data_IF_956398991569
#
_entry.id   IF_956398991569
#
_cell.length_a   1.000
_cell.length_b   1.000
_cell.length_c   1.000
_cell.angle_alpha   90.00
_cell.angle_beta   90.00
_cell.angle_gamma   90.00
#
_symmetry.space_group_name_H-M   'P 1'
#
loop_
_entity.id
_entity.type
_entity.pdbx_description
1 polymer ?
#
# COMPACT_ATOMS: atom_id res chain seq x y z
N UNK A 1 -17.34 8.58 5.03
CA UNK A 1 -18.35 7.50 4.67
C UNK A 1 -19.25 8.38 3.74
N UNK A 2 -19.63 9.71 4.17
CA UNK A 2 -20.51 10.65 3.46
C UNK A 2 -20.37 10.51 2.29
N UNK A 3 -18.69 10.90 1.37
CA UNK A 3 -18.73 10.93 0.01
C UNK A 3 -18.93 9.88 -0.82
N UNK A 4 -18.66 8.46 0.02
CA UNK A 4 -18.68 7.12 -0.85
C UNK A 4 -20.26 6.76 -0.83
N UNK A 5 -21.15 7.24 0.62
CA UNK A 5 -22.45 6.87 0.25
C UNK A 5 -23.31 7.95 -0.64
N UNK A 6 -22.96 8.92 -0.44
CA UNK A 6 -23.75 9.91 -1.00
C UNK A 6 -23.40 10.54 -2.56
N UNK A 7 -21.98 10.51 -3.10
CA UNK A 7 -21.19 10.66 -4.41
C UNK A 7 -21.32 9.61 -5.24
N UNK A 8 -20.64 8.38 -4.49
CA UNK A 8 -20.50 7.62 -5.46
C UNK A 8 -21.41 6.21 -5.68
N UNK A 9 -22.45 6.62 -4.54
CA UNK A 9 -23.41 5.29 -4.32
C UNK A 9 -23.36 4.10 -3.88
N UNK A 10 -22.32 4.15 -3.26
CA UNK A 10 -21.20 3.28 -2.64
C UNK A 10 -22.72 2.60 -0.95
N UNK A 11 -22.19 1.58 -0.63
CA UNK A 11 -23.20 1.41 0.43
C UNK A 11 -22.16 0.24 1.53
N UNK A 12 -22.18 0.33 2.71
CA UNK A 12 -21.43 -0.48 3.46
C UNK A 12 -22.12 -2.18 3.35
N UNK A 13 -21.05 -2.40 3.18
CA UNK A 13 -20.91 -4.24 2.88
C UNK A 13 -21.26 -4.65 4.17
N UNK A 14 -20.01 -4.36 5.08
CA UNK A 14 -19.44 -5.02 6.22
C UNK A 14 -18.14 -4.27 7.23
N UNK A 15 -18.52 -4.35 8.65
CA UNK A 15 -17.95 -3.73 9.47
C UNK A 15 -16.98 -4.37 10.22
N UNK A 16 -15.71 -4.08 10.39
CA UNK A 16 -14.84 -5.32 11.68
C UNK A 16 -14.31 -4.25 12.45
N UNK A 17 -13.80 -4.75 13.72
CA UNK A 17 -12.96 -3.97 14.37
C UNK A 17 -12.01 -4.68 15.17
N UNK A 18 -10.79 -4.26 15.40
CA UNK A 18 -9.82 -5.17 15.63
C UNK A 18 -8.90 -4.32 16.59
N UNK A 19 -8.07 -4.76 17.85
CA UNK A 19 -7.73 -4.50 18.74
C UNK A 19 -6.19 -4.59 18.87
N UNK A 20 -5.79 -5.36 18.07
CA UNK A 20 -4.50 -5.47 17.59
C UNK A 20 -3.91 -5.31 16.28
N UNK A 21 -2.69 -4.84 15.19
CA UNK A 21 -2.68 -4.93 13.88
C UNK A 21 -2.16 -6.42 13.49
N UNK A 22 -3.13 -6.45 11.87
CA UNK A 22 -2.93 -7.81 11.55
C UNK A 22 -1.58 -8.63 11.45
N UNK A 23 -1.16 -9.57 11.66
CA UNK A 23 -0.42 -10.26 11.37
C UNK A 23 0.19 -10.45 9.59
N UNK A 24 -1.11 -10.52 8.90
CA UNK A 24 -0.47 -10.29 7.24
C UNK A 24 -0.48 -8.59 7.10
N UNK A 25 -0.34 -7.90 7.95
CA UNK A 25 -0.09 -6.59 7.50
C UNK A 25 -1.17 -6.08 6.92
N UNK A 26 -2.56 -6.59 7.12
CA UNK A 26 -3.56 -5.95 6.57
C UNK A 26 -3.73 -4.66 6.52
N UNK A 27 -3.71 -3.70 8.09
CA UNK A 27 -3.65 -2.34 8.27
C UNK A 27 -2.45 -1.75 8.08
N UNK A 28 -1.46 -1.80 7.32
CA UNK A 28 -0.54 -1.40 7.32
C UNK A 28 0.94 -1.84 8.05
N UNK A 29 1.57 -1.16 8.35
CA UNK A 29 2.70 -1.22 9.60
C UNK A 29 2.08 -0.78 10.77
N UNK A 30 1.17 -0.93 10.92
CA UNK A 30 0.59 -0.46 12.54
C UNK A 30 0.19 -1.18 13.13
N UNK A 31 0.53 -1.52 14.71
CA UNK A 31 0.60 -2.31 15.55
C UNK A 31 -0.47 -2.19 16.66
N UNK A 32 -1.34 -0.92 16.97
CA UNK A 32 -2.62 -0.72 17.64
C UNK A 32 -4.11 -0.97 16.94
N UNK A 33 -5.08 -0.74 17.62
CA UNK A 33 -6.57 -1.23 17.26
C UNK A 33 -6.52 -0.31 15.54
N UNK A 34 -7.31 -1.01 15.02
CA UNK A 34 -7.55 -0.52 13.39
C UNK A 34 -8.94 -1.17 13.21
N UNK A 35 -9.81 -0.52 12.33
CA UNK A 35 -10.98 -0.83 11.94
C UNK A 35 -11.08 -0.91 10.38
N UNK A 36 -11.79 -1.97 9.53
CA UNK A 36 -11.94 -1.74 8.35
C UNK A 36 -13.38 -2.07 8.19
N UNK A 37 -13.55 -1.32 7.11
CA UNK A 37 -15.24 -1.26 6.42
C UNK A 37 -14.97 -1.54 4.86
N UNK A 38 -16.02 -2.35 4.52
CA UNK A 38 -16.02 -2.87 3.39
C UNK A 38 -17.33 -2.62 2.58
N UNK A 39 -16.77 -1.64 1.33
CA UNK A 39 -17.69 -0.74 0.44
C UNK A 39 -18.23 -1.28 -0.74
N UNK A 40 -19.16 -1.25 -1.11
CA UNK A 40 -19.37 -1.81 -3.11
C UNK A 40 -20.78 -1.10 -3.19
N UNK A 41 -21.20 -2.24 -4.59
CA UNK A 41 -22.72 -1.78 -4.81
C UNK A 41 -23.29 -3.37 -4.56
N UNK A 42 -22.54 -4.40 -4.31
CA UNK A 42 -23.13 -5.56 -4.23
C UNK A 42 -22.54 -6.24 -4.07
N UNK A 43 -22.57 -7.82 -2.84
CA UNK A 43 -21.87 -8.50 -2.32
C UNK A 43 -20.21 -9.03 -3.14
N UNK A 44 -19.32 -8.85 -1.65
CA UNK A 44 -18.07 -9.37 -2.51
C UNK A 44 -17.72 -10.32 -3.52
N UNK A 45 -18.08 -11.51 -3.40
CA UNK A 45 -18.51 -12.46 -3.92
C UNK A 45 -18.71 -12.21 -5.69
N UNK A 46 -19.85 -11.28 -5.74
CA UNK A 46 -20.37 -10.75 -7.20
C UNK A 46 -19.86 -9.74 -8.03
N UNK A 47 -18.93 -8.96 -6.78
CA UNK A 47 -18.43 -7.82 -7.34
C UNK A 47 -16.99 -7.21 -6.86
N UNK A 48 -16.46 -6.11 -7.41
CA UNK A 48 -15.42 -5.47 -6.38
C UNK A 48 -15.78 -4.88 -5.58
N UNK A 49 -15.35 -4.61 -4.53
CA UNK A 49 -15.50 -3.93 -3.06
C UNK A 49 -14.08 -2.56 -3.00
N UNK A 50 -14.42 -1.86 -1.99
CA UNK A 50 -13.40 -1.26 -1.83
C UNK A 50 -13.10 -1.22 -0.04
N UNK A 51 -12.17 -1.50 0.53
CA UNK A 51 -11.88 -1.88 1.88
C UNK A 51 -10.97 -0.49 2.25
N UNK A 52 -12.13 -0.05 3.25
CA UNK A 52 -11.55 1.09 3.84
C UNK A 52 -10.49 0.82 5.32
N UNK A 53 -9.68 0.98 5.39
CA UNK A 53 -9.09 0.37 7.33
C UNK A 53 -8.73 2.21 7.28
N UNK A 54 -8.82 2.09 8.85
CA UNK A 54 -9.06 3.27 9.53
C UNK A 54 -7.99 2.69 10.97
N UNK A 55 -7.08 3.82 11.33
CA UNK A 55 -6.06 2.88 11.97
C UNK A 55 -6.14 3.95 13.75
N UNK A 56 -6.56 3.71 14.82
CA UNK A 56 -6.90 4.46 15.69
C UNK A 56 -5.51 5.43 16.00
N UNK A 57 -6.20 6.33 16.45
CA UNK A 57 -4.62 6.93 17.12
C UNK A 57 -3.78 7.80 15.61
N UNK A 58 -3.98 7.41 14.46
CA UNK A 58 -3.38 8.01 13.50
C UNK A 58 -3.99 9.20 12.78
N UNK A 59 -3.61 10.30 12.98
CA UNK A 59 -3.97 11.35 12.82
C UNK A 59 -4.27 11.65 11.05
N UNK A 60 -3.59 10.42 10.42
CA UNK A 60 -3.44 10.85 8.60
C UNK A 60 -2.50 10.09 7.97
N UNK A 61 -2.36 9.95 6.89
CA UNK A 61 -1.46 9.31 6.16
C UNK A 61 -0.80 9.72 4.89
N UNK A 62 0.56 9.93 4.36
CA UNK A 62 1.06 10.18 3.29
C UNK A 62 0.77 9.22 2.28
N UNK A 63 0.08 10.28 1.01
CA UNK A 63 -0.22 9.60 0.12
C UNK A 63 0.94 9.41 -0.73
N UNK A 64 1.45 8.21 -1.83
CA UNK A 64 2.49 7.94 -2.69
C UNK A 64 1.70 8.75 -3.95
N UNK A 65 2.61 8.58 -4.76
CA UNK A 65 2.11 8.79 -6.38
C UNK A 65 2.03 7.21 -7.08
N UNK A 66 1.46 6.50 -6.55
CA UNK A 66 1.23 4.79 -6.94
C UNK A 66 -0.50 4.89 -7.46
N UNK A 67 -1.18 4.76 -6.65
CA UNK A 67 -2.44 5.20 -6.79
C UNK A 67 -2.78 6.50 -7.58
N UNK A 68 -3.32 5.63 -9.10
CA UNK A 68 -3.59 7.03 -9.70
C UNK A 68 -4.90 7.98 -9.49
N UNK A 69 -5.84 6.45 -9.75
CA UNK A 69 -7.67 6.85 -9.72
C UNK A 69 -7.76 5.24 -9.17
N UNK A 70 -9.17 5.32 -8.85
CA UNK A 70 -10.42 4.38 -9.62
C UNK A 70 -11.22 4.89 -9.90
N UNK A 71 -11.73 4.13 -10.86
CA UNK A 71 -12.68 4.68 -12.18
C UNK A 71 -14.25 3.69 -11.51
N UNK A 72 -14.85 4.36 -12.60
CA UNK A 72 -16.40 3.66 -11.94
C UNK A 72 -17.17 4.50 -13.18
N UNK A 73 -18.37 3.60 -13.67
CA UNK A 73 -18.97 3.85 -14.23
C UNK A 73 -20.36 4.64 -13.85
N UNK A 74 -20.67 5.63 -13.53
CA UNK A 74 -22.07 6.73 -12.79
C UNK A 74 -22.07 7.79 -13.96
N UNK A 75 -23.67 8.03 -13.48
CA UNK A 75 -24.07 9.24 -14.28
C UNK A 75 -23.14 11.04 -13.80
N UNK A 76 -22.56 10.92 -14.76
CA UNK A 76 -21.49 11.81 -14.94
C UNK A 76 -21.33 13.33 -14.45
N UNK A 77 -22.55 13.86 -14.91
CA UNK A 77 -23.28 14.44 -14.06
C UNK A 77 -24.19 14.75 -12.62
N UNK A 78 -24.56 14.04 -12.56
CA UNK A 78 -25.25 14.19 -11.19
C UNK A 78 -23.91 13.64 -10.03
N UNK A 79 -23.19 12.82 -10.31
CA UNK A 79 -21.91 12.64 -9.53
C UNK A 79 -20.94 14.00 -9.36
N UNK A 80 -21.00 14.70 -10.55
CA UNK A 80 -20.13 15.98 -10.45
C UNK A 80 -21.36 16.91 -9.49
N UNK A 81 -22.11 17.26 -9.83
CA UNK A 81 -23.10 17.85 -8.94
C UNK A 81 -23.39 17.48 -6.83
N UNK A 82 -23.24 15.71 -6.77
CA UNK A 82 -22.92 15.51 -5.85
C UNK A 82 -21.69 16.18 -5.43
N UNK A 83 -20.78 16.23 -5.63
CA UNK A 83 -19.72 16.37 -5.32
C UNK A 83 -19.22 17.56 -4.65
N UNK A 84 -19.38 18.28 -5.80
CA UNK A 84 -19.23 19.95 -6.25
C UNK A 84 -20.13 20.71 -4.47
N UNK A 85 -21.54 19.81 -4.64
CA UNK A 85 -22.38 20.06 -2.97
C UNK A 85 -22.10 20.10 -1.35
N UNK A 86 -20.92 18.77 -1.97
CA UNK A 86 -20.23 18.00 -0.51
C UNK A 86 -18.86 19.03 -0.43
N UNK A 87 -18.25 19.83 -1.46
CA UNK A 87 -17.02 20.23 -1.50
C UNK A 87 -16.34 19.85 -1.80
N UNK A 88 -16.12 19.07 -3.05
CA UNK A 88 -15.25 18.15 -3.13
C UNK A 88 -14.30 18.74 -4.41
N UNK A 89 -13.02 18.88 -4.88
CA UNK A 89 -12.67 19.28 -5.83
C UNK A 89 -12.98 18.13 -6.96
N UNK A 90 -13.45 18.70 -8.12
CA UNK A 90 -13.73 18.52 -9.79
C UNK A 90 -12.98 18.90 -10.69
N UNK A 91 -12.52 18.14 -11.20
CA UNK A 91 -11.66 17.86 -12.27
C UNK A 91 -12.64 17.52 -14.02
N UNK A 92 -12.87 18.01 -14.71
CA UNK A 92 -13.91 17.34 -16.02
C UNK A 92 -13.11 17.03 -16.98
N UNK A 93 -12.91 15.91 -17.25
CA UNK A 93 -11.72 14.85 -18.53
C UNK A 93 -12.75 15.19 -20.00
N UNK A 94 -11.97 15.78 -20.53
CA UNK A 94 -12.47 15.78 -22.37
C UNK A 94 -11.81 14.90 -22.78
N UNK A 95 -12.69 13.59 -23.53
CA UNK A 95 -12.39 12.54 -24.28
C UNK A 95 -11.94 13.31 -25.93
N UNK A 96 -10.75 12.74 -26.53
CA UNK A 96 -10.93 12.90 -27.83
C UNK A 96 -12.00 12.90 -28.96
N UNK A 97 -12.25 11.41 -28.38
CA UNK A 97 -13.31 10.60 -29.71
C UNK A 97 -14.70 11.00 -29.43
N UNK A 98 -15.54 11.44 -30.47
CA UNK A 98 -16.87 11.57 -30.31
C UNK A 98 -17.50 10.47 -30.42
N UNK A 99 -17.41 9.28 -30.47
CA UNK A 99 -18.02 8.01 -30.32
C UNK A 99 -18.50 8.10 -29.09
N UNK A 100 -18.30 8.15 -27.74
CA UNK A 100 -18.64 7.91 -26.38
C UNK A 100 -19.45 9.37 -25.69
N UNK A 101 -20.13 10.00 -26.36
CA UNK A 101 -21.50 11.08 -26.10
C UNK A 101 -21.10 11.60 -24.95
N UNK A 102 -20.01 11.69 -23.75
CA UNK A 102 -19.72 12.53 -23.03
C UNK A 102 -18.42 12.43 -21.52
N UNK A 103 -17.60 13.04 -21.28
CA UNK A 103 -16.15 13.63 -20.93
C UNK A 103 -16.80 12.62 -19.55
N UNK A 104 -15.59 12.56 -18.55
CA UNK A 104 -15.46 12.23 -17.55
C UNK A 104 -15.83 13.43 -16.64
N UNK A 105 -15.21 12.65 -15.31
CA UNK A 105 -15.29 13.73 -14.02
C UNK A 105 -14.13 13.07 -13.10
N UNK A 106 -13.02 13.47 -12.75
CA UNK A 106 -12.44 13.05 -11.69
C UNK A 106 -12.42 13.91 -10.21
N UNK A 107 -12.51 13.32 -9.24
CA UNK A 107 -13.00 14.01 -8.08
C UNK A 107 -12.37 13.56 -7.39
N UNK A 108 -11.26 14.66 -6.05
CA UNK A 108 -10.60 14.25 -4.99
C UNK A 108 -11.31 13.63 -4.18
N UNK A 109 -10.86 12.61 -3.66
CA UNK A 109 -11.91 12.06 -2.21
C UNK A 109 -11.37 12.54 -0.64
N UNK A 110 -12.06 12.35 0.19
CA UNK A 110 -11.78 12.21 1.56
C UNK A 110 -10.39 12.19 1.63
N UNK A 111 -9.91 11.07 1.19
CA UNK A 111 -9.05 9.96 1.77
C UNK A 111 -7.64 10.20 0.78
N UNK A 112 -7.62 11.62 0.32
CA UNK A 112 -6.54 12.24 -0.86
C UNK A 112 -6.45 11.56 -2.59
N UNK A 113 -7.56 10.77 -2.32
CA UNK A 113 -7.27 9.84 -3.69
C UNK A 113 -8.16 9.82 -4.98
N UNK A 114 -8.17 10.22 -6.09
CA UNK A 114 -8.88 10.15 -7.23
C UNK A 114 -9.88 8.99 -7.64
N UNK A 115 -10.97 10.00 -7.52
CA UNK A 115 -12.13 8.90 -8.57
C UNK A 115 -12.85 9.16 -9.97
N UNK A 116 -12.31 8.33 -10.09
CA UNK A 116 -12.83 8.41 -11.75
C UNK A 116 -14.03 8.24 -12.39
N UNK A 117 -15.09 9.48 -12.58
CA UNK A 117 -15.98 9.13 -13.31
C UNK A 117 -16.39 8.63 -14.01
N UNK A 118 -17.20 8.25 -15.07
CA UNK A 118 -17.10 8.09 -16.58
C UNK A 118 -18.65 7.19 -16.56
N UNK A 119 -19.37 7.41 -17.98
CA UNK A 119 -20.89 7.21 -18.10
C UNK A 119 -20.97 5.89 -18.53
N UNK A 120 -22.14 5.36 -18.33
CA UNK A 120 -22.20 4.24 -17.94
C UNK A 120 -21.79 3.48 -19.55
N UNK A 121 -20.96 1.91 -19.22
CA UNK A 121 -20.64 1.29 -20.46
C UNK A 121 -21.76 0.37 -20.88
N UNK A 122 -22.41 0.27 -22.19
CA UNK A 122 -23.36 -0.86 -22.69
C UNK A 122 -22.70 -2.17 -22.58
N UNK A 123 -23.75 -2.79 -21.59
CA UNK A 123 -23.63 -4.38 -21.59
C UNK A 123 -22.80 -4.59 -20.03
N UNK A 124 -22.19 -3.41 -19.25
CA UNK A 124 -21.31 -3.73 -18.18
C UNK A 124 -22.42 -3.36 -16.99
N UNK A 125 -22.29 -4.56 -16.00
CA UNK A 125 -22.59 -4.45 -14.89
C UNK A 125 -21.49 -4.06 -13.88
N UNK A 126 -21.04 -4.68 -13.75
CA UNK A 126 -19.68 -4.03 -12.42
C UNK A 126 -19.78 -2.72 -12.76
N UNK A 127 -19.87 -1.83 -11.32
CA UNK A 127 -19.58 -0.42 -11.55
C UNK A 127 -18.06 0.46 -11.01
N UNK A 128 -17.33 -0.65 -10.92
CA UNK A 128 -16.15 -0.50 -10.71
C UNK A 128 -15.30 -1.21 -12.28
N UNK A 129 -14.65 -0.18 -13.16
CA UNK A 129 -14.42 -0.10 -13.96
C UNK A 129 -13.06 -0.37 -14.38
N UNK A 130 -12.27 0.42 -13.44
CA UNK A 130 -10.69 0.28 -13.31
C UNK A 130 -10.00 0.41 -12.26
N UNK A 131 -8.65 0.34 -11.48
CA UNK A 131 -7.84 0.55 -10.85
C UNK A 131 -6.35 1.26 -11.53
N UNK A 132 -5.88 2.38 -11.36
CA UNK A 132 -5.18 3.32 -12.27
C UNK A 132 -4.00 3.10 -11.43
N UNK A 133 -3.01 2.45 -12.06
CA UNK A 133 -1.69 1.84 -11.03
C UNK A 133 -0.32 2.98 -11.92
N UNK A 134 0.74 3.37 -11.20
CA UNK A 134 1.73 4.26 -11.58
C UNK A 134 2.79 3.26 -11.96
N UNK A 135 3.60 2.87 -12.86
CA UNK A 135 4.72 1.80 -13.00
C UNK A 135 5.67 2.31 -13.46
N UNK A 136 6.76 1.89 -13.37
CA UNK A 136 8.10 2.77 -13.07
C UNK A 136 8.81 1.95 -14.97
N UNK A 137 8.36 0.81 -15.11
CA UNK A 137 8.50 0.32 -16.21
C UNK A 137 7.48 -0.69 -16.81
N UNK A 138 6.49 -0.47 -17.56
CA UNK A 138 5.25 -0.76 -18.06
C UNK A 138 5.39 -2.30 -18.87
N UNK A 139 6.38 -2.17 -19.84
CA UNK A 139 6.53 -3.56 -20.11
C UNK A 139 6.64 -4.64 -19.40
N UNK A 140 7.71 -4.60 -18.22
CA UNK A 140 8.15 -5.50 -16.79
C UNK A 140 7.02 -5.58 -16.52
N UNK A 141 6.20 -4.30 -15.85
CA UNK A 141 4.62 -4.75 -15.01
C UNK A 141 3.62 -5.21 -15.75
N UNK A 142 3.67 -5.00 -17.28
CA UNK A 142 2.80 -5.91 -18.61
C UNK A 142 3.19 -7.37 -18.13
N UNK A 143 3.97 -7.99 -18.08
CA UNK A 143 5.14 -9.26 -18.51
C UNK A 143 4.49 -10.12 -16.76
N UNK A 144 4.91 -8.76 -15.84
CA UNK A 144 4.26 -9.60 -14.48
C UNK A 144 3.08 -10.20 -13.94
N UNK A 145 1.72 -8.98 -14.70
CA UNK A 145 0.69 -9.10 -14.14
C UNK A 145 -0.14 -10.08 -15.46
N UNK A 146 0.35 -10.31 -16.55
CA UNK A 146 -0.10 -10.91 -17.87
C UNK A 146 0.73 -12.43 -17.59
N UNK A 147 1.46 -12.79 -17.71
CA UNK A 147 2.88 -13.93 -18.35
C UNK A 147 2.74 -14.51 -16.62
N UNK A 148 2.59 -13.44 -16.01
CA UNK A 148 2.97 -14.73 -15.14
C UNK A 148 1.70 -14.89 -13.69
N UNK A 149 0.83 -13.77 -13.61
CA UNK A 149 -0.17 -13.99 -12.83
C UNK A 149 -1.79 -13.71 -13.96
N UNK A 150 -1.27 -14.21 -15.28
CA UNK A 150 -2.31 -14.61 -16.22
C UNK A 150 -3.50 -13.98 -16.22
N UNK A 151 -3.40 -12.69 -16.02
CA UNK A 151 -4.28 -11.68 -16.83
C UNK A 151 -4.32 -11.24 -18.31
N UNK A 152 -5.34 -11.41 -18.98
CA UNK A 152 -5.40 -10.84 -20.25
C UNK A 152 -5.46 -8.96 -20.64
N UNK A 153 -4.41 -8.75 -21.33
CA UNK A 153 -4.78 -7.57 -21.98
C UNK A 153 -6.13 -7.18 -22.57
N UNK A 154 -6.44 -5.97 -22.64
CA UNK A 154 -7.91 -5.37 -22.78
C UNK A 154 -7.84 -4.09 -23.73
N UNK A 155 -7.86 -3.74 -24.88
CA UNK A 155 -8.52 -2.83 -25.59
C UNK A 155 -8.94 -1.52 -24.63
N UNK A 156 -8.91 -0.86 -24.31
CA UNK A 156 -9.48 0.21 -23.93
C UNK A 156 -10.08 1.25 -24.95
N UNK A 157 -11.85 1.04 -25.15
CA UNK A 157 -12.82 2.40 -25.93
C UNK A 157 -11.51 3.73 -25.37
N UNK A 158 -11.35 4.09 -26.83
CA UNK A 158 -10.97 5.08 -26.83
C UNK A 158 -10.73 6.47 -26.85
N UNK A 159 -11.23 5.70 -25.05
CA UNK A 159 -11.24 7.13 -24.31
C UNK A 159 -11.25 7.54 -23.18
N UNK A 160 -9.55 7.03 -23.18
CA UNK A 160 -8.87 7.31 -21.96
C UNK A 160 -7.36 8.28 -22.34
N UNK A 161 -7.10 8.38 -23.35
CA UNK A 161 -6.09 8.85 -23.80
C UNK A 161 -6.18 10.13 -23.72
N UNK A 162 -6.11 11.34 -22.69
CA UNK A 162 -5.85 12.81 -22.29
C UNK A 162 -4.24 13.13 -22.77
N UNK A 163 -4.24 13.95 -23.59
CA UNK A 163 -3.20 14.21 -24.30
C UNK A 163 -2.83 15.43 -22.53
N UNK A 164 -1.72 14.63 -21.46
CA UNK A 164 -0.59 15.52 -21.08
C UNK A 164 0.47 14.27 -20.79
N UNK A 165 1.33 14.63 -22.04
CA UNK A 165 2.04 14.21 -22.55
C UNK A 165 2.06 12.68 -22.73
N UNK A 166 2.57 11.58 -23.15
CA UNK A 166 2.63 10.42 -24.05
C UNK A 166 2.75 9.92 -22.38
N UNK A 167 1.89 10.04 -21.98
CA UNK A 167 1.59 8.24 -20.88
C UNK A 167 1.30 6.89 -21.39
N UNK A 168 2.44 6.49 -20.90
CA UNK A 168 2.04 4.88 -22.25
C UNK A 168 1.27 4.48 -20.63
N UNK A 169 0.44 3.34 -21.12
CA UNK A 169 -0.63 2.59 -21.08
C UNK A 169 -1.23 1.44 -21.31
N UNK A 170 -1.44 0.25 -20.55
CA UNK A 170 -2.11 -0.92 -20.98
C UNK A 170 -2.69 -1.02 -19.61
N UNK A 171 -3.75 -1.53 -20.13
CA UNK A 171 -5.08 -2.40 -19.50
C UNK A 171 -5.34 -4.09 -19.34
N UNK A 172 -5.15 -4.28 -17.92
CA UNK A 172 -4.82 -5.81 -17.79
C UNK A 172 -6.21 -6.50 -16.92
N UNK A 173 -6.56 -7.38 -16.93
CA UNK A 173 -7.35 -8.15 -15.85
C UNK A 173 -7.70 -9.41 -16.09
N UNK A 174 -8.82 -10.31 -15.32
CA UNK A 174 -9.20 -11.48 -15.59
C UNK A 174 -10.13 -11.94 -16.05
N UNK A 175 -11.12 -11.00 -16.63
CA UNK A 175 -12.14 -10.40 -16.98
C UNK A 175 -12.80 -9.55 -17.44
N UNK A 176 -13.33 -9.21 -19.05
CA UNK A 176 -13.71 -7.48 -19.41
C UNK A 176 -14.49 -7.19 -18.75
N UNK A 177 -15.70 -7.81 -18.25
CA UNK A 177 -16.72 -7.60 -17.42
C UNK A 177 -16.38 -7.35 -15.60
N UNK A 178 -15.04 -7.32 -15.03
CA UNK A 178 -14.52 -7.43 -14.08
C UNK A 178 -14.06 -6.39 -14.28
N UNK A 179 -13.63 -5.72 -12.66
CA UNK A 179 -12.91 -4.54 -12.65
C UNK A 179 -11.20 -4.91 -12.74
N UNK A 180 -10.23 -3.92 -14.24
CA UNK A 180 -8.89 -4.12 -14.63
C UNK A 180 -8.31 -3.04 -13.80
N UNK A 181 -6.82 -3.07 -14.22
CA UNK A 181 -5.91 -2.79 -13.73
C UNK A 181 -5.47 -1.84 -14.98
N UNK A 182 -5.37 -0.65 -14.58
CA UNK A 182 -4.64 0.51 -15.64
C UNK A 182 -3.30 0.66 -15.36
N UNK A 183 -2.22 0.12 -16.32
CA UNK A 183 -0.77 0.27 -15.91
C UNK A 183 -0.49 1.69 -16.19
N UNK A 184 -0.03 2.50 -15.54
CA UNK A 184 0.27 3.98 -16.46
C UNK A 184 1.60 4.44 -16.37
N UNK A 185 2.52 4.52 -17.48
CA UNK A 185 4.03 4.62 -17.12
C UNK A 185 4.06 6.44 -17.35
N UNK A 186 3.61 7.13 -16.44
CA UNK A 186 3.70 8.63 -16.65
C UNK A 186 5.17 9.00 -17.02
N UNK A 187 5.75 9.96 -17.86
CA UNK A 187 6.91 10.58 -18.29
C UNK A 187 7.00 11.45 -17.15
N UNK A 188 8.47 10.74 -16.63
CA UNK A 188 9.03 11.76 -15.36
C UNK A 188 8.70 10.97 -14.10
N UNK A 189 8.02 10.41 -13.81
CA UNK A 189 7.00 9.57 -12.99
C UNK A 189 8.80 9.05 -12.13
N UNK A 190 8.65 9.48 -10.62
CA UNK A 190 9.61 8.77 -9.92
C UNK A 190 9.85 7.02 -9.89
N UNK A 191 11.13 6.55 -9.85
CA UNK A 191 11.51 5.76 -10.04
C UNK A 191 12.87 5.31 -8.68
N UNK A 192 12.10 4.79 -7.81
CA UNK A 192 11.05 3.38 -7.50
C UNK A 192 9.77 4.70 -7.25
N UNK A 193 8.93 3.87 -7.45
CA UNK A 193 7.42 4.34 -7.11
C UNK A 193 7.55 4.79 -5.58
N UNK A 194 6.62 5.60 -5.43
CA UNK A 194 6.26 5.74 -4.11
C UNK A 194 4.95 5.52 -3.33
N UNK A 195 5.00 4.72 -2.50
CA UNK A 195 3.69 4.20 -2.25
C UNK A 195 2.95 4.93 -1.39
N UNK A 196 3.93 5.90 -0.62
CA UNK A 196 3.65 6.58 0.88
C UNK A 196 3.32 5.69 2.22
N UNK A 197 2.68 5.70 2.86
CA UNK A 197 1.85 5.73 3.90
C UNK A 197 0.35 4.88 3.62
N UNK A 198 -0.16 5.36 2.62
CA UNK A 198 -1.48 4.94 2.75
C UNK A 198 -2.31 4.18 1.66
N UNK A 199 -1.06 3.67 1.06
CA UNK A 199 -0.98 2.56 0.08
C UNK A 199 -1.53 1.60 0.78
N UNK A 200 -2.51 0.69 -0.60
CA UNK A 200 -3.14 -0.90 0.27
C UNK A 200 -2.69 -1.98 -0.56
N UNK A 201 -3.78 -2.80 -0.86
CA UNK A 201 -3.35 -4.13 -1.62
C UNK A 201 -4.14 -4.26 -2.14
N UNK A 202 -3.95 -4.35 -3.89
CA UNK A 202 -5.40 -5.50 -4.68
C UNK A 202 -5.16 -6.63 -4.43
N UNK A 203 -6.36 -7.03 -4.14
CA UNK A 203 -6.86 -8.68 -3.54
C UNK A 203 -7.39 -9.33 -4.55
N UNK A 204 -7.58 -10.37 -4.97
CA UNK A 204 -7.68 -11.30 -6.05
C UNK A 204 -8.10 -12.65 -4.90
N UNK A 205 -9.66 -13.18 -5.31
CA UNK A 205 -10.06 -14.38 -4.48
C UNK A 205 -9.40 -15.29 -5.56
N UNK A 206 -9.38 -16.47 -5.55
CA UNK A 206 -8.93 -17.36 -6.01
C UNK A 206 -8.93 -19.21 -5.51
N UNK A 207 -8.97 -20.13 -6.35
CA UNK A 207 -9.51 -21.67 -6.11
C UNK A 207 -8.79 -21.76 -5.06
N UNK A 208 -6.90 -21.46 -5.18
CA UNK A 208 -6.07 -22.00 -4.74
C UNK A 208 -4.92 -21.32 -4.45
N UNK A 209 -4.19 -20.82 -3.02
CA UNK A 209 -3.23 -20.05 -3.23
C UNK A 209 -2.06 -20.61 -3.69
N UNK A 210 -1.53 -22.28 -2.90
CA UNK A 210 -0.40 -22.44 -3.05
C UNK A 210 0.18 -22.17 -4.65
N UNK A 211 0.01 -22.73 -5.71
CA UNK A 211 0.09 -22.90 -6.92
C UNK A 211 0.44 -21.46 -7.65
N UNK A 212 -0.30 -20.47 -6.88
CA UNK A 212 0.26 -19.00 -7.32
C UNK A 212 1.36 -18.60 -6.64
N UNK A 213 1.63 -18.62 -5.41
CA UNK A 213 2.73 -18.66 -4.59
C UNK A 213 4.21 -19.32 -5.43
N UNK A 214 3.84 -20.73 -5.85
CA UNK A 214 5.21 -21.50 -6.73
C UNK A 214 5.58 -20.90 -7.75
N UNK A 215 4.40 -20.60 -8.36
CA UNK A 215 5.17 -19.53 -9.93
C UNK A 215 5.91 -18.52 -9.59
N UNK A 216 4.93 -17.78 -8.46
CA UNK A 216 5.71 -16.51 -7.97
C UNK A 216 7.16 -16.78 -7.25
N UNK A 217 7.28 -17.46 -6.57
CA UNK A 217 8.80 -17.85 -5.95
C UNK A 217 9.70 -17.83 -6.94
N UNK A 218 9.34 -19.04 -8.24
CA UNK A 218 10.20 -19.04 -8.82
C UNK A 218 10.35 -18.03 -10.35
N UNK A 219 9.97 -16.97 -10.06
CA UNK A 219 9.72 -15.69 -10.65
C UNK A 219 11.13 -14.59 -10.90
N UNK A 220 11.41 -14.24 -11.61
CA UNK A 220 12.73 -13.41 -11.74
C UNK A 220 12.37 -11.94 -11.89
N UNK A 221 10.89 -11.29 -11.42
CA UNK A 221 10.97 -10.49 -11.21
C UNK A 221 9.67 -10.27 -10.15
N UNK A 222 9.14 -9.11 -9.13
CA UNK A 222 8.48 -9.08 -8.13
C UNK A 222 9.16 -10.28 -7.01
N UNK A 223 8.33 -10.33 -5.82
CA UNK A 223 8.54 -10.59 -5.07
C UNK A 223 7.47 -11.43 -4.02
N UNK A 224 7.68 -12.08 -2.96
CA UNK A 224 7.22 -12.98 -2.05
C UNK A 224 7.40 -11.90 -1.02
N UNK A 225 6.29 -11.99 -0.15
CA UNK A 225 6.03 -10.55 0.79
C UNK A 225 5.46 -11.56 1.64
N UNK A 226 4.67 -12.52 1.80
CA UNK A 226 4.10 -13.62 2.65
C UNK A 226 4.31 -14.91 2.16
N UNK A 227 4.88 -15.74 2.42
CA UNK A 227 3.99 -17.07 2.23
C UNK A 227 2.89 -17.62 2.32
N UNK A 228 2.28 -18.74 1.82
CA UNK A 228 0.85 -18.90 2.20
C UNK A 228 0.72 -19.57 3.88
N UNK A 229 0.04 -18.39 4.23
CA UNK A 229 -0.46 -18.20 5.84
C UNK A 229 -1.88 -18.58 5.74
N UNK A 230 -2.47 -19.66 6.83
CA UNK A 230 -3.76 -19.77 7.32
C UNK A 230 -3.94 -18.58 8.32
N UNK A 231 -4.88 -17.88 7.79
CA UNK A 231 -5.64 -16.83 9.04
C UNK A 231 -6.56 -17.67 9.45
N UNK A 232 -6.63 -18.02 11.41
CA UNK A 232 -8.09 -18.70 11.77
C UNK A 232 -8.86 -18.06 12.14
N UNK A 233 -9.82 -18.45 11.68
CA UNK A 233 -11.65 -16.97 11.55
C UNK A 233 -12.30 -18.47 12.66
N UNK A 234 -11.84 -17.61 14.29
CA UNK A 234 -13.09 -18.41 15.24
C UNK A 234 -14.47 -18.69 14.64
N UNK A 235 -15.13 -19.65 14.85
CA UNK A 235 -16.55 -20.17 14.66
C UNK A 235 -16.74 -20.01 13.24
N UNK A 236 -15.73 -19.63 12.11
CA UNK A 236 -15.85 -20.22 10.33
C UNK A 236 -14.66 -20.73 9.87
N UNK A 237 -14.78 -20.81 8.68
CA UNK A 237 -13.70 -21.39 7.88
C UNK A 237 -12.08 -20.75 8.29
N UNK A 238 -11.34 -21.26 8.02
CA UNK A 238 -9.82 -20.25 8.12
C UNK A 238 -9.43 -20.34 6.36
N UNK A 239 -9.01 -18.77 6.39
CA UNK A 239 -8.78 -18.80 5.59
C UNK A 239 -7.08 -18.61 4.99
N UNK A 240 -7.12 -19.02 3.53
CA UNK A 240 -5.28 -18.99 3.10
C UNK A 240 -5.27 -17.59 2.37
N UNK A 241 -3.76 -17.31 2.58
CA UNK A 241 -3.96 -16.18 1.95
C UNK A 241 -2.40 -16.45 1.74
N UNK A 242 -1.94 -15.70 0.09
CA UNK A 242 -0.66 -14.94 0.19
C UNK A 242 -0.59 -14.02 -0.74
N UNK A 243 1.19 -13.53 -0.17
CA UNK A 243 1.04 -11.77 -0.43
C UNK A 243 1.86 -11.61 -1.49
N UNK A 244 1.79 -11.13 -2.56
CA UNK A 244 3.06 -10.91 -3.43
C UNK A 244 3.35 -9.90 -3.61
N UNK A 245 4.50 -9.05 -4.05
CA UNK A 245 4.65 -7.87 -4.43
C UNK A 245 5.33 -7.46 -5.95
N UNK A 246 4.62 -7.03 -6.61
CA UNK A 246 4.75 -6.62 -8.45
C UNK A 246 6.57 -6.00 -8.49
N UNK A 247 6.62 -6.16 -9.50
CA UNK A 247 8.17 -5.49 -9.97
C UNK A 247 8.18 -3.79 -9.03
N UNK A 248 7.12 -3.20 -9.19
CA UNK A 248 7.39 -1.73 -8.75
C UNK A 248 6.66 -1.83 -6.90
N UNK A 249 6.67 -2.63 -6.40
CA UNK A 249 6.29 -2.71 -4.95
C UNK A 249 4.87 -2.84 -4.95
N UNK A 250 3.90 -3.01 -5.50
CA UNK A 250 2.61 -3.20 -5.13
C UNK A 250 2.14 -4.77 -4.84
N UNK A 251 1.49 -4.44 -3.06
CA UNK A 251 1.18 -5.27 -2.66
C UNK A 251 0.31 -6.25 -3.19
N UNK A 252 -0.11 -7.29 -3.40
CA UNK A 252 -1.04 -8.39 -4.22
C UNK A 252 -1.34 -9.60 -3.35
N UNK A 253 -2.81 -9.46 -3.22
CA UNK A 253 -3.34 -10.22 -1.48
C UNK A 253 -3.66 -11.23 -2.74
N UNK A 254 -3.29 -12.85 -2.32
CA UNK A 254 -4.35 -14.24 -3.14
C UNK A 254 -4.97 -14.39 -1.94
N UNK A 255 -6.55 -14.79 -1.78
CA UNK A 255 -6.96 -15.65 -0.87
C UNK A 255 -7.96 -16.26 -1.75
N UNK A 256 -8.30 -17.43 -1.09
CA UNK A 256 -9.16 -18.95 -1.14
C UNK A 256 -10.54 -18.29 -1.25
N UNK A 257 -11.42 -18.80 -2.34
CA UNK A 257 -12.70 -17.87 -2.08
C UNK A 257 -13.55 -18.11 -1.61
N UNK A 258 -13.56 -19.94 -1.35
CA UNK A 258 -14.57 -20.97 -0.76
C UNK A 258 -14.31 -20.06 1.08
N UNK A 259 -13.65 -19.91 1.65
CA UNK A 259 -13.51 -19.99 2.96
C UNK A 259 -13.80 -18.87 3.24
N UNK A 260 -13.12 -17.18 1.98
CA UNK A 260 -13.22 -15.77 2.26
C UNK A 260 -15.05 -15.77 1.76
N UNK A 261 -15.29 -15.87 0.90
CA UNK A 261 -16.90 -15.70 0.75
C UNK A 261 -17.89 -16.04 1.89
N UNK A 262 -17.31 -16.98 2.46
CA UNK A 262 -18.16 -17.41 3.85
C UNK A 262 -17.80 -15.97 5.22
N UNK A 263 -17.08 -16.07 5.36
CA UNK A 263 -16.41 -14.57 5.71
C UNK A 263 -16.98 -13.33 5.19
N UNK A 264 -17.07 -13.18 4.04
CA UNK A 264 -17.15 -11.75 2.99
C UNK A 264 -18.83 -11.31 3.30
N UNK A 265 -19.65 -12.40 3.92
CA UNK A 265 -21.42 -12.32 3.54
C UNK A 265 -21.54 -11.12 4.06
N UNK A 266 -22.46 -10.23 3.68
CA UNK A 266 -22.53 -8.77 3.76
C UNK A 266 -23.70 -9.03 4.67
N UNK A 267 -23.01 -7.69 5.76
CA UNK A 267 -24.19 -7.79 7.01
C UNK A 267 -25.15 -6.22 7.02
N UNK A 268 -24.67 -5.55 6.07
CA UNK A 268 -24.96 -4.23 5.94
C UNK A 268 -25.12 -3.54 6.67
N UNK A 269 -24.26 -3.53 7.43
CA UNK A 269 -24.34 -3.00 9.07
C UNK A 269 -24.69 -1.36 9.23
N UNK A 270 -25.35 -0.59 9.58
CA UNK A 270 -25.30 0.17 10.11
C UNK A 270 -24.03 0.80 11.00
N UNK A 271 -22.93 1.46 10.33
CA UNK A 271 -21.82 2.18 11.38
C UNK A 271 -22.48 3.36 12.35
N UNK A 272 -22.32 2.74 13.55
CA UNK A 272 -22.61 4.20 14.62
C UNK A 272 -20.80 4.48 14.98
N UNK A 273 -20.66 5.94 14.15
CA UNK A 273 -19.77 6.28 13.78
C UNK A 273 -19.49 7.47 15.59
N UNK A 274 -20.89 7.57 16.08
CA UNK A 274 -20.42 8.19 17.20
C UNK A 274 -20.00 7.61 18.10
N UNK A 275 -20.67 6.05 18.73
CA UNK A 275 -19.77 5.13 19.77
C UNK A 275 -18.28 4.98 19.17
N UNK A 276 -17.87 4.35 17.63
CA UNK A 276 -16.82 4.61 17.29
C UNK A 276 -16.16 5.63 17.76
N UNK A 277 -16.56 7.43 17.12
CA UNK A 277 -15.78 8.58 17.94
C UNK A 277 -15.34 8.38 19.46
N UNK A 278 -15.86 7.89 20.05
CA UNK A 278 -15.95 7.46 21.90
C UNK A 278 -14.97 6.23 22.07
N UNK A 279 -14.41 5.25 21.63
CA UNK A 279 -13.27 4.56 21.14
C UNK A 279 -11.93 5.05 20.78
N UNK A 280 -12.30 6.24 20.32
CA UNK A 280 -10.90 6.55 19.42
C UNK A 280 -10.72 8.49 21.04
N UNK A 281 -12.04 8.53 21.32
CA UNK A 281 -12.11 10.06 20.95
C UNK A 281 -11.70 10.57 22.92
N UNK A 282 -11.07 9.66 23.44
CA UNK A 282 -10.58 10.54 24.51
C UNK A 282 -9.48 11.51 23.98
N UNK A 283 -9.81 12.09 23.00
CA UNK A 283 -8.83 13.04 22.88
C UNK A 283 -6.96 13.19 23.01
N UNK A 284 -6.71 12.03 23.63
CA UNK A 284 -5.06 12.08 23.73
C UNK A 284 -5.06 11.51 22.57
N UNK A 285 -4.01 12.59 21.81
CA UNK A 285 -2.86 11.66 21.23
C UNK A 285 -2.74 10.50 22.04
N UNK A 286 -2.07 9.40 20.22
CA UNK A 286 -1.66 8.36 21.28
C UNK A 286 -0.83 8.42 21.96
N UNK A 287 -0.54 7.50 23.40
CA UNK A 287 0.58 7.86 24.20
C UNK A 287 1.50 7.70 23.02
N UNK A 288 2.49 8.93 23.20
CA UNK A 288 3.56 9.52 22.01
C UNK A 288 4.27 7.86 22.26
N UNK A 289 4.31 7.39 20.57
CA UNK A 289 4.11 5.75 20.61
C UNK A 289 5.53 5.58 21.62
N UNK A 290 5.70 4.39 22.55
CA UNK A 290 6.77 4.26 23.26
C UNK A 290 8.06 4.17 22.06
N UNK A 291 9.13 5.02 21.79
CA UNK A 291 10.05 4.86 21.21
C UNK A 291 10.64 3.47 20.62
N UNK A 292 11.14 3.23 19.69
CA UNK A 292 11.26 1.71 19.35
C UNK A 292 12.66 1.91 20.46
N UNK A 293 13.08 0.82 21.18
CA UNK A 293 13.61 0.90 22.03
C UNK A 293 14.55 -0.41 21.81
N UNK A 294 15.95 0.10 22.06
CA UNK A 294 16.78 -0.72 21.69
C UNK A 294 17.58 -1.12 22.94
N UNK A 295 18.28 -2.33 23.22
CA UNK A 295 19.49 -2.73 24.49
C UNK A 295 20.60 -0.80 24.46
N UNK A 296 20.63 -0.90 25.77
CA UNK A 296 21.58 0.26 25.77
C UNK A 296 22.78 -0.25 25.25
N UNK A 297 23.33 0.76 24.86
CA UNK A 297 24.59 1.02 24.28
C UNK A 297 25.06 0.02 23.12
N UNK A 298 23.74 -0.92 22.17
CA UNK A 298 23.92 -1.55 21.19
C UNK A 298 23.77 -0.64 19.86
N UNK A 299 22.97 0.65 19.66
CA UNK A 299 22.52 1.52 19.00
C UNK A 299 22.44 2.74 19.50
N UNK A 300 22.56 3.89 18.57
CA UNK A 300 22.89 5.23 18.86
C UNK A 300 21.48 5.72 18.46
N UNK A 301 20.35 6.32 18.93
CA UNK A 301 19.62 7.08 18.32
C UNK A 301 19.95 8.83 18.13
N UNK A 302 19.68 9.26 16.54
CA UNK A 302 19.64 10.38 15.98
C UNK A 302 18.72 10.99 15.02
N UNK A 303 18.95 11.98 15.25
CA UNK A 303 17.33 13.36 14.94
C UNK A 303 17.90 14.02 13.89
N UNK A 304 19.18 14.52 13.61
CA UNK A 304 19.56 15.39 12.95
C UNK A 304 20.59 14.87 11.81
N UNK A 305 20.48 15.18 10.50
CA UNK A 305 21.40 15.34 9.34
C UNK A 305 22.87 14.86 10.09
N UNK A 306 23.45 16.45 10.72
CA UNK A 306 24.41 16.47 11.50
C UNK A 306 24.89 15.36 12.11
N UNK A 307 24.48 14.99 13.17
CA UNK A 307 24.37 14.04 13.86
C UNK A 307 25.02 12.61 13.34
N UNK A 308 23.83 12.26 12.09
CA UNK A 308 24.41 11.14 10.76
C UNK A 308 25.96 11.73 10.42
N UNK A 309 26.21 12.67 9.79
CA UNK A 309 27.41 13.17 9.45
C UNK A 309 28.97 12.94 10.42
N UNK A 310 28.22 13.36 11.44
CA UNK A 310 29.23 13.07 12.73
C UNK A 310 29.64 11.71 12.73
N UNK A 311 28.44 11.17 13.11
CA UNK A 311 28.90 9.31 12.70
C UNK A 311 29.96 8.79 11.87
N UNK A 312 29.42 9.05 10.67
CA UNK A 312 30.11 8.95 9.36
C UNK A 312 31.15 8.93 9.37
N UNK A 313 31.89 10.83 9.74
CA UNK A 313 33.28 10.82 9.69
C UNK A 313 33.71 9.88 11.15
N UNK A 314 33.34 9.83 12.12
CA UNK A 314 33.80 8.70 12.68
C UNK A 314 34.15 7.39 12.76
N UNK A 315 33.60 6.59 12.04
CA UNK A 315 33.36 5.44 11.41
C UNK A 315 34.72 5.07 10.27
N UNK A 316 35.48 5.95 9.94
CA UNK A 316 36.42 5.89 8.68
C UNK A 316 36.34 4.28 7.94
N UNK A 317 36.97 3.60 7.44
CA UNK A 317 36.49 2.52 6.37
C UNK A 317 35.38 1.48 7.05
N UNK A 318 34.87 2.24 8.65
CA UNK A 318 33.92 1.11 8.51
C UNK A 318 32.73 1.07 8.08
N UNK A 319 31.53 0.75 8.39
CA UNK A 319 29.89 0.81 7.95
C UNK A 319 29.14 1.68 8.70
N UNK A 320 28.05 2.44 8.32
CA UNK A 320 27.09 2.88 9.20
C UNK A 320 25.73 2.43 8.37
N UNK A 321 25.03 1.91 9.70
CA UNK A 321 23.47 1.07 8.86
C UNK A 321 22.19 2.40 9.80
N UNK A 322 21.80 2.98 9.10
CA UNK A 322 20.75 3.67 9.44
C UNK A 322 19.47 2.49 9.85
N UNK A 323 18.83 2.32 11.00
CA UNK A 323 17.62 1.87 11.00
C UNK A 323 16.85 2.84 10.88
N UNK A 324 15.71 2.67 10.30
CA UNK A 324 14.55 3.53 10.37
C UNK A 324 13.47 2.91 10.71
N UNK A 325 12.60 3.36 11.65
CA UNK A 325 11.57 2.55 12.68
C UNK A 325 11.07 3.79 13.32
N UNK A 326 9.60 3.08 13.91
CA UNK A 326 9.16 3.98 14.78
C UNK A 326 8.13 3.10 16.10
N UNK A 327 7.96 3.39 16.77
CA UNK A 327 7.28 2.71 18.14
C UNK A 327 5.95 2.33 18.07
N UNK A 328 5.61 2.77 16.92
CA UNK A 328 3.97 1.98 16.28
C UNK A 328 3.91 0.73 15.41
N UNK A 329 5.36 0.50 15.15
CA UNK A 329 5.55 -0.32 13.62
C UNK A 329 5.67 -1.51 14.44
N UNK A 330 5.04 -2.49 14.53
CA UNK A 330 5.27 -3.89 14.95
C UNK A 330 6.19 -4.78 14.13
N UNK A 331 6.56 -4.62 12.46
CA UNK A 331 7.81 -4.77 12.19
C UNK A 331 9.14 -4.86 12.72
N UNK A 332 8.97 -3.31 12.71
CA UNK A 332 10.08 -2.43 13.14
C UNK A 332 10.74 -3.22 14.97
N UNK A 333 9.51 -3.76 15.62
CA UNK A 333 9.51 -4.28 16.77
C UNK A 333 10.56 -5.69 16.55
N UNK A 334 9.66 -6.40 15.79
CA UNK A 334 10.50 -7.64 15.70
C UNK A 334 11.90 -7.92 15.08
N UNK A 335 12.19 -6.78 14.53
CA UNK A 335 13.98 -6.39 13.77
C UNK A 335 14.65 -5.92 14.76
N UNK A 336 13.76 -5.41 15.94
CA UNK A 336 15.27 -4.65 17.08
C UNK A 336 16.47 -5.79 17.88
N UNK A 337 15.60 -7.32 17.84
CA UNK A 337 16.49 -8.04 18.65
C UNK A 337 17.41 -8.15 17.28
N UNK A 338 17.17 -8.31 16.06
CA UNK A 338 17.85 -8.75 15.19
C UNK A 338 19.07 -7.79 15.10
N UNK A 339 18.55 -6.29 15.22
CA UNK A 339 19.60 -5.20 14.88
C UNK A 339 20.50 -5.22 15.82
N UNK A 340 19.92 -5.78 17.06
CA UNK A 340 20.79 -5.83 18.45
C UNK A 340 22.00 -7.38 18.42
N UNK A 341 21.26 -8.20 17.62
CA UNK A 341 22.25 -9.40 17.17
C UNK A 341 23.31 -9.10 16.30
N UNK A 342 23.14 -8.78 15.21
CA UNK A 342 24.27 -7.56 14.41
C UNK A 342 25.06 -6.92 14.88
N UNK A 343 24.66 -5.72 15.73
CA UNK A 343 25.49 -4.18 16.38
C UNK A 343 26.34 -5.24 17.42
N UNK A 344 26.12 -6.35 17.94
CA UNK A 344 26.67 -7.18 19.15
C UNK A 344 27.66 -7.89 18.54
N UNK A 345 27.54 -8.97 17.13
CA UNK A 345 27.92 -9.60 17.05
C UNK A 345 29.22 -9.28 15.61
N UNK A 346 29.89 -10.23 15.17
CA UNK A 346 31.05 -10.49 14.26
C UNK A 346 31.14 -8.84 13.18
N UNK A 347 29.76 -8.48 13.04
CA UNK A 347 29.32 -7.63 12.29
C UNK A 347 29.63 -6.24 12.75
N UNK A 348 29.30 -6.18 13.66
CA UNK A 348 29.61 -5.21 14.49
C UNK A 348 29.99 -4.60 14.78
N UNK A 349 31.36 -5.49 14.71
CA UNK A 349 33.20 -4.48 14.64
C UNK A 349 33.52 -3.44 13.67
N UNK A 350 32.54 -3.70 12.79
CA UNK A 350 33.18 -2.51 11.54
C UNK A 350 31.64 -1.95 10.74
N UNK A 351 30.78 -2.39 11.63
CA UNK A 351 29.62 -1.57 11.76
C UNK A 351 28.69 -0.88 12.52
N UNK A 352 28.49 0.28 12.84
CA UNK A 352 27.93 1.06 13.77
C UNK A 352 25.71 1.14 13.09
N UNK A 353 25.55 1.20 13.92
CA UNK A 353 24.11 0.75 13.85
C UNK A 353 23.37 2.70 14.43
N UNK A 354 22.87 3.32 13.52
CA UNK A 354 22.58 4.16 14.04
C UNK A 354 20.54 4.08 13.92
N UNK A 355 19.79 4.53 14.95
CA UNK A 355 18.41 4.19 14.77
C UNK A 355 17.72 5.68 14.67
N UNK A 356 16.87 5.58 13.71
CA UNK A 356 15.77 7.29 13.31
C UNK A 356 14.54 6.75 13.56
N UNK A 357 14.01 7.10 14.42
CA UNK A 357 12.27 7.62 14.62
C UNK A 357 11.79 8.25 13.72
N UNK A 358 11.26 8.31 12.87
CA UNK A 358 10.49 8.71 11.88
C UNK A 358 9.52 9.41 12.53
N UNK A 359 8.95 9.75 13.09
CA UNK A 359 8.02 10.34 14.04
C UNK A 359 8.83 11.38 14.54
N UNK A 360 9.76 11.37 15.02
CA UNK A 360 10.48 12.60 15.54
C UNK A 360 12.26 13.47 14.41
N UNK A 361 12.62 12.30 13.45
CA UNK A 361 13.28 12.48 12.65
C UNK A 361 12.83 12.63 11.13
N UNK A 362 11.48 13.59 10.69
CA UNK A 362 11.18 13.21 9.36
C UNK A 362 11.83 13.45 8.22
N UNK A 363 12.75 14.62 8.44
CA UNK A 363 13.40 15.13 7.52
C UNK A 363 15.12 14.26 7.25
N UNK A 364 14.98 13.05 8.02
CA UNK A 364 16.04 12.14 7.87
C UNK A 364 15.31 11.13 7.09
N UNK A 365 13.97 11.08 7.09
CA UNK A 365 13.57 10.01 6.42
C UNK A 365 13.23 10.65 5.18
N UNK A 366 13.11 11.83 4.76
CA UNK A 366 12.98 12.61 3.43
C UNK A 366 14.06 12.48 2.75
N UNK A 367 15.49 12.86 3.68
CA UNK A 367 16.82 12.96 3.04
C UNK A 367 17.24 11.65 2.68
N UNK A 368 16.75 10.63 3.31
CA UNK A 368 17.32 9.09 2.72
C UNK A 368 16.34 8.16 2.12
N UNK A 369 15.15 9.26 1.02
CA UNK A 369 13.91 8.77 0.48
C UNK A 369 13.22 7.28 1.60
N UNK A 370 13.39 7.32 2.72
CA UNK A 370 12.35 6.32 3.36
C UNK A 370 10.84 6.50 2.97
N UNK A 371 10.13 6.07 2.56
CA UNK A 371 8.74 5.97 2.06
C UNK A 371 7.77 4.91 3.46
N UNK A 372 8.74 4.10 3.93
CA UNK A 372 8.00 3.40 4.81
C UNK A 372 9.47 2.45 6.00
N UNK A 373 8.41 1.73 6.88
CA UNK A 373 9.08 1.20 7.69
C UNK A 373 8.57 -0.13 7.99
N UNK A 374 9.83 -0.94 8.19
CA UNK A 374 11.13 -0.66 8.72
C UNK A 374 12.11 -0.59 7.61
N UNK A 375 12.82 0.24 7.45
CA UNK A 375 13.93 0.50 6.18
C UNK A 375 15.26 0.33 7.10
N UNK A 376 16.46 -0.28 6.00
CA UNK A 376 17.67 0.28 6.57
C UNK A 376 18.47 0.97 5.33
N UNK A 377 19.03 1.96 5.96
CA UNK A 377 20.12 1.96 4.53
C UNK A 377 21.69 1.89 5.37
N UNK A 378 22.32 1.71 4.37
CA UNK A 378 23.76 1.57 4.38
C UNK A 378 24.75 2.46 3.63
N UNK A 379 25.45 3.17 4.50
CA UNK A 379 26.67 4.37 4.30
C UNK A 379 28.12 4.07 4.46
N UNK A 380 28.88 4.36 3.41
CA UNK A 380 30.40 4.11 3.63
C UNK A 380 30.84 5.01 4.58
N UNK A 381 31.55 4.84 5.74
CA UNK A 381 32.38 5.60 6.74
C UNK A 381 33.09 6.33 5.83
N UNK A 382 33.04 7.37 6.60
CA UNK A 382 34.23 8.84 5.76
C UNK A 382 33.83 9.45 4.90
N UNK A 383 32.76 8.45 3.53
CA UNK A 383 32.57 9.32 2.55
C UNK A 383 31.02 9.29 2.82
N UNK A 384 30.67 8.86 3.67
CA UNK A 384 28.98 8.87 3.73
C UNK A 384 27.62 8.61 2.75
N UNK A 385 28.60 7.70 1.60
CA UNK A 385 27.97 7.32 0.33
C UNK A 385 26.79 6.00 0.54
N UNK A 386 25.71 5.81 -0.04
CA UNK A 386 24.81 5.41 0.21
C UNK A 386 24.98 4.09 -0.29
N UNK A 387 25.59 2.48 -0.08
CA UNK A 387 25.75 1.75 -0.54
C UNK A 387 24.80 0.71 -0.94
N UNK A 388 24.18 0.75 0.14
CA UNK A 388 22.99 0.00 0.02
C UNK A 388 21.69 -0.12 0.77
N UNK A 389 20.72 -0.17 0.20
CA UNK A 389 19.40 0.01 1.02
C UNK A 389 18.50 -1.35 0.98
N UNK A 390 17.70 -1.67 2.35
CA UNK A 390 16.84 -2.50 2.37
C UNK A 390 15.46 -2.25 3.01
N UNK A 391 14.64 -2.64 2.44
CA UNK A 391 13.12 -2.20 2.76
C UNK A 391 12.38 -3.33 3.30
N UNK A 392 11.96 -3.95 4.74
CA UNK A 392 11.04 -5.07 4.92
C UNK A 392 11.54 -5.51 6.12
N UNK A 393 10.87 -6.75 6.80
CA UNK A 393 10.99 -7.54 8.07
C UNK A 393 11.41 -8.45 7.78
N UNK A 394 12.35 -9.28 7.01
CA UNK A 394 13.26 -10.13 7.15
C UNK A 394 14.76 -10.55 7.38
N UNK A 395 14.88 -10.81 8.40
CA UNK A 395 15.99 -11.36 9.01
C UNK A 395 17.07 -11.53 7.84
N UNK A 396 16.96 -12.88 7.55
CA UNK A 396 17.80 -13.75 6.67
C UNK A 396 18.57 -12.56 5.80
N UNK A 397 17.50 -11.98 4.69
CA UNK A 397 17.61 -11.08 4.12
C UNK A 397 18.37 -10.20 4.04
N UNK A 398 18.58 -9.05 5.46
CA UNK A 398 19.54 -8.30 5.89
C UNK A 398 20.52 -8.39 6.26
N UNK A 399 20.42 -9.77 7.12
CA UNK A 399 22.07 -10.14 7.36
C UNK A 399 22.97 -10.16 5.98
N UNK A 400 22.40 -11.19 5.20
CA UNK A 400 23.00 -11.24 3.64
C UNK A 400 23.52 -9.73 3.00
N UNK A 401 22.48 -9.06 3.14
CA UNK A 401 22.59 -7.88 2.70
C UNK A 401 23.98 -6.78 3.22
N UNK A 402 23.88 -6.77 4.55
CA UNK A 402 25.14 -6.31 5.30
C UNK A 402 26.47 -7.03 5.17
N UNK A 403 26.42 -8.38 5.04
CA UNK A 403 27.30 -9.35 5.08
C UNK A 403 28.01 -8.92 3.90
N UNK A 404 27.55 -8.72 3.05
CA UNK A 404 27.84 -8.66 1.32
C UNK A 404 28.78 -7.28 1.53
N UNK A 405 28.23 -6.56 2.75
CA UNK A 405 29.14 -4.80 2.10
C UNK A 405 30.07 -4.70 3.17
N UNK A 406 30.47 -5.90 4.12
CA UNK A 406 31.77 -5.85 4.59
C UNK A 406 32.74 -6.68 4.50
#
# INVERSE_FOLDING_TARGET
>A
MTFFENVLGLKVLRHEEFDEGCEATCNGPYGGAWSKTMIGYGPEEEGFALELTYNYGIDGYKNGDDLQYICLQLDVEATKAKAEAEGKKTHVLRYSCAAAGGGGVLISGPDGYKYKAVPPIEGRTERFVSVGLNVSDLPKSCAYWSDLLGMSKFSKPASASEAVGEILSETVGYGEEQASLDLLQTPGAASPIDHGLASGRVAFACDLVPPIHSEAATATSGTVITPPLTLPTPGKADVVVTILGDPDGYEICFVEADAFYQLAEPKYDVIDFASRAARGGDGAAPPKSEKLQHAAGVTEAVTTPEEVEEAVAAAGDGLILLDFGAGWCKNCKKMVPVIERIASGPLGKKLKVLTVDIDEAGDLADEYDVSGVPSFVALRGGSGDKVAEYKGSDPAALEVKISALL
#
